data_IF_815831518293
#
_entry.id   IF_815831518293
#
_cell.length_a   1.000
_cell.length_b   1.000
_cell.length_c   1.000
_cell.angle_alpha   90.00
_cell.angle_beta   90.00
_cell.angle_gamma   90.00
#
_symmetry.space_group_name_H-M   'P 1'
#
loop_
_entity.id
_entity.type
_entity.pdbx_description
1 polymer ?
#
# COMPACT_ATOMS: atom_id res chain seq x y z
N UNK A 1 -21.47 25.18 27.99
CA UNK A 1 -20.42 25.29 26.64
C UNK A 1 -19.57 23.87 26.49
N UNK A 2 -20.08 23.34 25.70
CA UNK A 2 -19.02 21.80 26.17
C UNK A 2 -17.97 22.13 24.46
N UNK A 3 -16.82 22.19 24.28
CA UNK A 3 -15.87 21.99 23.36
C UNK A 3 -16.10 21.03 22.98
N UNK A 4 -16.73 20.24 21.93
CA UNK A 4 -16.18 19.28 21.03
C UNK A 4 -14.84 19.20 20.65
N UNK A 5 -14.21 18.39 20.89
CA UNK A 5 -12.86 17.89 20.26
C UNK A 5 -13.28 17.28 18.95
N UNK A 6 -13.57 18.18 17.97
CA UNK A 6 -13.44 17.44 16.64
C UNK A 6 -12.13 16.66 16.65
N UNK A 7 -11.88 15.49 16.75
CA UNK A 7 -11.32 14.67 15.95
C UNK A 7 -11.14 14.98 14.59
N UNK A 8 -9.96 16.06 14.10
CA UNK A 8 -9.70 15.92 12.77
C UNK A 8 -9.12 14.47 12.30
N UNK A 9 -10.19 13.15 11.89
CA UNK A 9 -9.17 12.36 11.19
C UNK A 9 -8.65 13.56 9.93
N UNK A 10 -7.25 13.27 10.07
CA UNK A 10 -6.78 13.95 8.86
C UNK A 10 -6.49 12.75 7.92
N UNK A 11 -7.70 13.00 6.52
CA UNK A 11 -7.63 11.76 5.65
C UNK A 11 -6.35 11.53 4.80
N UNK A 12 -5.36 10.60 5.13
CA UNK A 12 -4.44 10.05 4.44
C UNK A 12 -5.10 10.16 3.15
N UNK A 13 -4.22 10.90 2.06
CA UNK A 13 -4.36 10.59 0.78
C UNK A 13 -3.46 8.79 0.40
N UNK A 14 -3.85 8.64 -0.44
CA UNK A 14 -3.45 7.30 -0.98
C UNK A 14 -2.12 6.88 -1.23
N UNK A 15 -1.44 8.12 -1.59
CA UNK A 15 0.13 7.68 -1.83
C UNK A 15 0.67 7.69 -0.55
N UNK A 16 0.39 8.43 0.84
CA UNK A 16 0.67 8.14 2.67
C UNK A 16 0.12 7.01 2.76
N UNK A 17 -1.28 6.18 2.56
CA UNK A 17 -1.18 4.78 3.19
C UNK A 17 -1.01 3.67 2.51
N UNK A 18 -0.38 3.81 1.46
CA UNK A 18 0.29 2.96 0.46
C UNK A 18 1.76 2.70 1.27
N UNK A 19 2.90 3.99 1.06
CA UNK A 19 3.40 4.36 1.46
C UNK A 19 3.75 3.52 3.04
N UNK A 20 2.57 3.90 3.95
CA UNK A 20 2.73 3.73 4.93
C UNK A 20 2.52 1.86 5.41
N UNK A 21 1.79 1.24 4.45
CA UNK A 21 1.48 0.04 4.17
C UNK A 21 3.06 -1.10 3.91
N UNK A 22 3.74 -0.43 3.34
CA UNK A 22 5.11 -0.51 2.42
C UNK A 22 5.80 -0.83 3.68
N UNK A 23 6.16 0.34 4.58
CA UNK A 23 6.81 0.71 5.54
C UNK A 23 6.26 -0.32 6.87
N UNK A 24 5.06 -0.59 6.59
CA UNK A 24 4.25 -2.00 7.94
C UNK A 24 4.95 -3.29 7.50
N UNK A 25 4.98 -3.81 6.49
CA UNK A 25 5.72 -4.94 5.59
C UNK A 25 7.23 -5.00 5.64
N UNK A 26 7.79 -3.72 5.16
CA UNK A 26 9.31 -4.40 5.46
C UNK A 26 9.55 -4.51 6.90
N UNK A 27 8.65 -3.67 8.23
CA UNK A 27 8.95 -4.17 9.43
C UNK A 27 8.00 -5.40 9.84
N UNK A 28 7.39 -5.70 9.39
CA UNK A 28 6.91 -7.07 9.60
C UNK A 28 7.92 -8.45 8.82
N UNK A 29 8.40 -8.17 7.63
CA UNK A 29 9.16 -9.34 7.07
C UNK A 29 10.64 -9.05 7.70
N UNK A 30 11.12 -8.06 8.04
CA UNK A 30 12.54 -7.83 9.26
C UNK A 30 12.34 -8.70 10.43
N UNK A 31 11.33 -8.42 11.02
CA UNK A 31 10.80 -9.62 12.09
C UNK A 31 10.38 -10.81 12.28
N UNK A 32 9.69 -11.05 10.84
CA UNK A 32 10.01 -12.65 10.42
C UNK A 32 11.00 -13.55 10.42
N UNK A 33 11.90 -12.56 9.64
CA UNK A 33 13.44 -12.99 9.00
C UNK A 33 14.43 -13.00 10.35
N UNK A 34 13.76 -12.31 11.52
CA UNK A 34 14.71 -12.91 12.54
C UNK A 34 14.04 -13.62 13.65
N UNK A 35 12.77 -14.30 13.72
CA UNK A 35 12.33 -15.11 14.12
C UNK A 35 12.58 -16.29 13.20
N UNK A 36 12.70 -16.53 11.78
CA UNK A 36 12.89 -17.33 10.99
C UNK A 36 14.03 -18.84 11.71
N UNK A 37 13.24 -20.26 11.76
CA UNK A 37 14.30 -20.79 12.77
C UNK A 37 15.16 -21.84 11.35
N UNK A 38 14.48 -21.36 10.09
CA UNK A 38 14.80 -22.10 8.63
C UNK A 38 15.92 -21.12 7.94
N UNK A 39 17.10 -21.34 7.16
CA UNK A 39 18.02 -20.23 6.39
C UNK A 39 16.88 -19.97 5.58
N UNK A 40 16.12 -21.03 4.84
CA UNK A 40 15.16 -20.47 3.60
C UNK A 40 14.40 -19.73 3.78
N UNK A 41 13.99 -19.70 5.00
CA UNK A 41 12.42 -18.76 5.91
C UNK A 41 13.03 -17.29 5.56
N UNK A 42 14.06 -17.44 6.42
CA UNK A 42 15.01 -15.95 6.52
C UNK A 42 15.44 -15.15 4.99
N UNK A 43 16.00 -16.26 3.93
CA UNK A 43 15.84 -15.95 2.84
C UNK A 43 14.68 -15.37 1.95
N UNK A 44 14.02 -15.86 2.61
CA UNK A 44 12.53 -15.36 1.67
C UNK A 44 11.92 -13.95 2.41
N UNK A 45 12.06 -14.16 3.88
CA UNK A 45 12.05 -12.65 4.00
C UNK A 45 12.41 -11.72 4.27
N UNK A 46 14.12 -11.86 4.46
CA UNK A 46 14.32 -10.49 3.40
C UNK A 46 14.38 -10.43 1.93
N UNK A 47 13.83 -10.97 1.03
CA UNK A 47 13.73 -10.68 -0.32
C UNK A 47 12.69 -9.69 -0.22
N UNK A 48 11.17 -10.29 0.87
CA UNK A 48 10.27 -9.56 0.67
C UNK A 48 11.04 -8.05 1.02
N UNK A 49 11.67 -7.83 2.22
CA UNK A 49 12.27 -6.48 2.41
C UNK A 49 12.50 -5.42 1.00
N UNK A 50 13.21 -6.67 0.85
CA UNK A 50 14.03 -5.86 -0.45
C UNK A 50 12.99 -5.20 -1.32
N UNK A 51 11.84 -5.96 -1.83
CA UNK A 51 10.57 -5.86 -2.45
C UNK A 51 9.98 -4.71 -2.14
N UNK A 52 9.87 -4.62 -1.03
CA UNK A 52 8.79 -3.23 -0.58
C UNK A 52 9.45 -2.29 -0.42
N UNK A 53 10.73 -2.10 0.16
CA UNK A 53 11.95 -0.98 -0.15
C UNK A 53 11.59 -0.51 -1.18
N UNK A 54 12.14 -1.25 -2.00
CA UNK A 54 12.55 -1.00 -3.30
C UNK A 54 11.11 -0.44 -4.01
N UNK A 55 9.83 -1.11 -3.64
CA UNK A 55 8.83 -0.24 -4.02
C UNK A 55 8.35 0.84 -3.49
N UNK A 56 8.92 0.67 -2.36
CA UNK A 56 8.45 1.93 -1.39
C UNK A 56 8.59 3.49 -1.85
N UNK A 57 10.43 3.12 -2.43
CA UNK A 57 10.98 4.68 -3.19
C UNK A 57 10.82 4.51 -4.76
N UNK A 58 10.08 3.67 -5.30
CA UNK A 58 9.44 3.61 -6.68
C UNK A 58 7.93 4.15 -6.41
N UNK A 59 7.08 4.96 -5.72
CA UNK A 59 5.71 4.74 -5.37
C UNK A 59 5.92 6.46 -6.23
N UNK A 60 5.58 6.17 -7.67
CA UNK A 60 5.66 7.15 -8.55
C UNK A 60 4.08 7.53 -8.29
N UNK A 61 3.53 8.32 -7.59
CA UNK A 61 1.93 8.49 -7.83
C UNK A 61 1.69 10.12 -7.92
N UNK A 62 1.29 10.83 -8.83
CA UNK A 62 0.75 12.13 -8.94
C UNK A 62 0.20 12.58 -7.80
N UNK A 63 0.05 13.65 -7.42
CA UNK A 63 -0.84 14.51 -6.61
C UNK A 63 -1.39 15.37 -7.00
N UNK A 64 -2.90 15.74 -7.54
CA UNK A 64 -3.20 17.08 -8.27
C UNK A 64 -3.00 18.29 -6.93
N UNK A 65 -3.90 19.47 -7.29
CA UNK A 65 -3.81 20.37 -6.92
C UNK A 65 -4.29 20.58 -5.66
N UNK A 66 -5.67 19.59 -5.28
CA UNK A 66 -6.77 19.56 -5.00
C UNK A 66 -6.24 18.29 -3.91
N UNK A 67 -4.91 17.97 -4.26
CA UNK A 67 -4.19 16.06 -3.13
C UNK A 67 -5.26 15.36 -3.29
N UNK A 68 -6.04 15.14 -4.73
CA UNK A 68 -6.39 13.80 -4.68
C UNK A 68 -5.13 12.67 -5.66
N UNK A 69 -4.92 11.62 -5.57
CA UNK A 69 -4.02 10.82 -5.76
C UNK A 69 -4.44 10.11 -7.12
N UNK A 70 -3.56 10.25 -8.16
CA UNK A 70 -3.28 9.56 -9.67
C UNK A 70 -2.12 8.25 -9.70
N UNK A 71 -2.43 7.62 -10.26
CA UNK A 71 -1.50 6.27 -10.32
C UNK A 71 -1.62 6.31 -12.05
N UNK A 72 0.01 5.97 -12.10
CA UNK A 72 0.10 5.69 -13.65
C UNK A 72 -0.45 4.55 -13.61
N UNK A 73 -1.14 3.52 -14.85
CA UNK A 73 -1.74 2.56 -14.91
C UNK A 73 -0.60 1.53 -14.47
N UNK A 74 0.47 1.10 -15.10
CA UNK A 74 1.61 0.15 -14.61
C UNK A 74 2.16 0.36 -13.44
N UNK A 75 2.21 1.72 -12.61
CA UNK A 75 2.23 1.93 -11.02
C UNK A 75 0.94 1.36 -10.10
N UNK A 76 -0.54 1.26 -11.18
CA UNK A 76 -1.67 0.92 -10.02
C UNK A 76 -1.56 -0.56 -10.34
N UNK A 77 -1.35 -1.46 -10.90
CA UNK A 77 -1.12 -2.66 -11.37
C UNK A 77 -0.16 -3.17 -10.41
N UNK A 78 1.37 -2.97 -10.21
CA UNK A 78 2.15 -3.46 -9.37
C UNK A 78 2.22 -3.27 -7.86
N UNK A 79 1.08 -1.47 -7.62
CA UNK A 79 0.80 -1.37 -6.21
C UNK A 79 -0.24 -2.33 -5.52
N UNK A 80 -1.18 -2.55 -6.74
CA UNK A 80 -2.18 -3.72 -6.21
C UNK A 80 -1.53 -4.59 -5.33
N UNK A 81 -1.09 -5.46 -7.00
CA UNK A 81 -0.26 -6.89 -6.89
C UNK A 81 0.39 -7.10 -5.52
N UNK A 82 1.63 -6.08 -5.51
CA UNK A 82 2.10 -5.83 -4.14
C UNK A 82 1.34 -6.06 -2.34
N UNK A 83 0.57 -5.36 -2.44
CA UNK A 83 -0.19 -5.06 -1.55
C UNK A 83 -1.40 -6.20 -1.05
N UNK A 84 -1.77 -6.76 -2.73
CA UNK A 84 -2.22 -8.32 -2.30
C UNK A 84 -1.62 -9.65 -1.73
N UNK A 85 -0.06 -9.17 -2.76
CA UNK A 85 0.83 -10.16 -2.06
C UNK A 85 1.43 -10.40 -0.56
N UNK A 86 1.06 -8.77 -0.13
CA UNK A 86 1.63 -8.58 1.54
C UNK A 86 0.12 -9.15 2.28
N UNK A 87 -0.83 -9.09 1.84
CA UNK A 87 -2.49 -9.34 2.70
C UNK A 87 -2.53 -10.63 2.64
N UNK A 88 -1.93 -11.76 1.80
CA UNK A 88 -1.68 -13.23 2.04
C UNK A 88 -0.64 -13.49 2.31
N UNK A 89 -0.11 -12.78 2.59
CA UNK A 89 1.94 -13.48 4.19
C UNK A 89 1.07 -13.06 5.20
N UNK A 90 0.46 -11.91 5.49
CA UNK A 90 0.17 -11.45 6.75
C UNK A 90 -0.27 -12.42 7.70
N UNK A 91 -0.01 -12.42 8.45
CA UNK A 91 -0.84 -13.47 9.99
C UNK A 91 -1.97 -12.31 10.32
N UNK A 92 -3.68 -12.46 9.48
CA UNK A 92 -4.39 -11.37 10.12
C UNK A 92 -5.35 -11.97 11.13
N UNK A 93 -4.77 -12.93 12.19
CA UNK A 93 -4.89 -13.31 13.56
C UNK A 93 -4.24 -12.45 14.69
N UNK A 94 -2.99 -12.73 13.83
CA UNK A 94 -1.48 -11.87 15.06
C UNK A 94 -2.24 -10.80 14.59
N UNK A 95 -1.98 -9.88 13.89
CA UNK A 95 -1.95 -8.52 13.59
C UNK A 95 -2.96 -7.82 12.51
N UNK A 96 -4.36 -7.87 13.28
CA UNK A 96 -5.81 -7.66 12.85
C UNK A 96 -6.03 -6.63 12.21
N UNK A 97 -5.49 -5.42 12.72
CA UNK A 97 -5.62 -4.00 12.33
C UNK A 97 -4.65 -3.59 11.23
N UNK A 98 -3.20 -4.00 11.07
CA UNK A 98 -2.20 -4.48 10.13
C UNK A 98 -3.05 -4.47 8.72
N UNK A 99 -3.88 -5.92 9.07
CA UNK A 99 -4.74 -6.34 8.59
C UNK A 99 -5.98 -5.88 7.70
N UNK A 100 -6.46 -5.00 8.25
CA UNK A 100 -7.66 -4.26 7.88
C UNK A 100 -6.79 -2.69 7.25
N UNK A 101 -5.65 -2.34 7.72
CA UNK A 101 -4.93 -1.15 7.14
C UNK A 101 -4.84 -1.48 5.58
N UNK A 102 -4.02 -2.71 5.29
CA UNK A 102 -3.52 -3.51 4.02
C UNK A 102 -4.67 -3.58 3.01
N UNK A 103 -6.31 -4.19 3.90
CA UNK A 103 -7.10 -4.20 3.02
C UNK A 103 -7.77 -2.85 2.48
N UNK A 104 -7.46 -1.68 3.30
CA UNK A 104 -8.16 -0.33 3.19
C UNK A 104 -7.62 -0.43 1.52
N UNK A 105 -5.86 -0.15 2.30
CA UNK A 105 -4.96 0.89 0.80
C UNK A 105 -5.59 -0.45 -0.24
N UNK A 106 -5.71 -1.90 -0.18
CA UNK A 106 -5.85 -2.56 -1.43
C UNK A 106 -7.10 -1.73 -2.38
N UNK A 107 -8.33 -1.96 -1.29
CA UNK A 107 -9.63 -1.26 -2.12
C UNK A 107 -9.10 0.40 -2.45
N UNK A 108 -8.78 0.84 -1.66
CA UNK A 108 -8.57 2.81 -2.36
C UNK A 108 -7.52 2.21 -4.11
N UNK A 109 -6.45 1.42 -3.69
CA UNK A 109 -5.86 1.56 -4.76
C UNK A 109 -6.29 0.71 -6.07
N UNK A 110 -7.50 0.21 -5.66
CA UNK A 110 -8.12 -0.40 -7.00
C UNK A 110 -9.50 0.36 -7.53
N UNK A 111 -9.94 1.64 -6.83
CA UNK A 111 -10.90 2.34 -6.95
C UNK A 111 -10.15 3.78 -7.27
N UNK A 112 -8.65 3.75 -7.02
CA UNK A 112 -8.34 4.96 -7.33
C UNK A 112 -8.43 5.33 -9.20
N UNK A 113 -8.30 6.98 -9.31
CA UNK A 113 -8.22 7.25 -10.91
C UNK A 113 -7.17 6.92 -11.87
N UNK A 114 -6.66 6.34 -12.57
CA UNK A 114 -5.42 6.31 -13.41
C UNK A 114 -5.59 7.40 -14.45
N UNK A 115 -4.03 8.20 -14.58
CA UNK A 115 -3.98 9.14 -15.35
C UNK A 115 -3.53 8.13 -17.07
N UNK A 116 -4.04 8.67 -18.30
CA UNK A 116 -3.92 7.85 -19.03
C UNK A 116 -2.48 8.73 -19.83
N UNK A 117 -2.17 8.33 -20.82
CA UNK A 117 -1.08 8.91 -22.02
C UNK A 117 -1.15 10.50 -22.70
N UNK A 118 -2.82 10.17 -22.57
CA UNK A 118 -3.28 11.99 -23.19
C UNK A 118 -3.79 12.80 -21.61
N UNK A 119 -3.05 13.33 -21.52
CA UNK A 119 -3.11 14.68 -20.56
C UNK A 119 -4.45 15.12 -20.00
N UNK A 120 -5.36 14.39 -21.32
CA UNK A 120 -6.92 15.24 -20.87
C UNK A 120 -8.24 14.14 -21.26
N UNK A 121 -7.67 12.76 -20.94
CA UNK A 121 -8.71 11.86 -20.99
C UNK A 121 -8.66 10.79 -19.20
N UNK A 122 -9.69 10.90 -18.58
CA UNK A 122 -9.48 9.95 -17.39
C UNK A 122 -9.81 8.28 -17.98
N UNK A 123 -8.85 7.32 -17.84
CA UNK A 123 -8.71 5.94 -18.30
C UNK A 123 -10.07 5.19 -17.36
N UNK A 124 -10.56 4.69 -18.72
CA UNK A 124 -11.80 3.30 -17.73
C UNK A 124 -11.05 2.86 -16.80
N UNK A 125 -11.92 3.11 -15.50
CA UNK A 125 -11.63 1.89 -14.35
C UNK A 125 -11.15 0.53 -14.76
N UNK A 126 -10.15 0.51 -14.55
CA UNK A 126 -9.38 -0.97 -14.79
C UNK A 126 -9.98 -1.71 -13.46
N UNK A 127 -11.50 -2.19 -13.69
CA UNK A 127 -11.62 -3.42 -12.81
C UNK A 127 -10.41 -4.52 -12.87
N UNK A 128 -9.47 -4.73 -11.88
CA UNK A 128 -8.71 -5.83 -11.84
C UNK A 128 -9.74 -6.90 -11.55
N UNK A 129 -9.76 -7.91 -12.70
CA UNK A 129 -10.90 -9.35 -12.57
C UNK A 129 -9.51 -10.33 -12.40
#
# INVERSE_FOLDING_TARGET
MTTKTQIQIIDKNLLQSVADVYSDAIMYFEFRAEDAGRNHEKMLAKIAVKEFATGRDMLDMLIDEDGDTFLVPEAAETVTKSLLNFQAALDGKEFPLLWWRVTDAVLRSQTAPCLCESEDDLCPKQTLH
#
